data_IF_897086420956
#
_entry.id   IF_897086420956
#
_cell.length_a   1.000
_cell.length_b   1.000
_cell.length_c   1.000
_cell.angle_alpha   90.00
_cell.angle_beta   90.00
_cell.angle_gamma   90.00
#
_symmetry.space_group_name_H-M   'P 1'
#
loop_
_entity.id
_entity.type
_entity.pdbx_description
1 polymer ?
#
# COMPACT_ATOMS: atom_id res chain seq x y z
N UNK A 1 15.89 -8.39 -40.51
CA UNK A 1 15.87 -7.61 -39.76
C UNK A 1 16.36 -8.03 -38.50
N UNK A 2 17.81 -7.56 -37.82
CA UNK A 2 17.97 -8.17 -36.81
C UNK A 2 16.54 -7.93 -35.65
N UNK A 3 15.82 -8.91 -34.78
CA UNK A 3 15.48 -8.84 -33.85
C UNK A 3 16.38 -8.98 -32.33
N UNK A 4 16.40 -7.57 -32.06
CA UNK A 4 16.82 -7.20 -30.83
C UNK A 4 15.75 -8.04 -29.83
N UNK A 5 16.09 -9.01 -29.15
CA UNK A 5 15.07 -8.89 -28.40
C UNK A 5 15.78 -8.36 -26.88
N UNK A 6 14.60 -7.92 -26.82
CA UNK A 6 14.63 -7.02 -25.38
C UNK A 6 14.07 -7.58 -24.51
N UNK A 7 14.72 -7.49 -22.70
CA UNK A 7 14.40 -7.94 -22.05
C UNK A 7 13.60 -7.40 -21.63
N UNK A 8 12.14 -8.49 -21.03
CA UNK A 8 10.87 -7.99 -20.43
C UNK A 8 11.39 -7.97 -19.08
N UNK A 9 11.16 -6.46 -18.62
CA UNK A 9 11.55 -6.07 -17.45
C UNK A 9 10.24 -4.98 -16.65
N UNK A 10 10.39 -5.46 -15.08
CA UNK A 10 9.32 -4.57 -14.35
C UNK A 10 10.34 -3.73 -13.33
N UNK A 11 9.86 -2.37 -13.03
CA UNK A 11 10.45 -2.05 -11.92
C UNK A 11 9.45 -0.80 -11.83
N UNK A 12 9.61 -0.05 -10.23
CA UNK A 12 8.78 0.72 -9.63
C UNK A 12 9.90 1.83 -9.15
N UNK A 13 9.29 3.25 -9.71
CA UNK A 13 9.61 4.37 -9.44
C UNK A 13 10.03 4.35 -7.96
N UNK A 14 9.18 3.59 -6.91
CA UNK A 14 8.83 4.17 -5.62
C UNK A 14 10.25 3.37 -4.66
N UNK A 15 10.57 2.23 -5.25
CA UNK A 15 11.74 1.44 -4.68
C UNK A 15 12.14 0.88 -5.74
N UNK A 16 13.76 0.09 -5.65
CA UNK A 16 14.10 -0.86 -6.68
C UNK A 16 14.36 -1.75 -6.06
N UNK A 17 14.62 -2.87 -6.26
CA UNK A 17 14.77 -4.27 -6.48
C UNK A 17 15.25 -4.98 -5.69
N UNK A 18 14.46 -5.84 -4.49
CA UNK A 18 15.03 -6.26 -2.80
C UNK A 18 14.89 -4.91 -2.32
N UNK A 19 14.35 -3.31 -2.09
CA UNK A 19 14.41 -2.27 -1.33
C UNK A 19 12.86 -2.59 -0.59
N UNK A 20 13.03 -1.80 0.38
CA UNK A 20 11.76 -1.76 1.22
C UNK A 20 10.98 -0.72 0.47
N UNK A 21 9.39 -1.39 0.59
CA UNK A 21 8.40 -0.78 0.00
C UNK A 21 7.65 0.38 0.67
N UNK A 22 7.78 1.77 0.50
CA UNK A 22 7.29 2.89 1.36
C UNK A 22 5.83 2.28 1.67
N UNK A 23 5.66 3.07 3.26
CA UNK A 23 4.14 2.67 3.59
C UNK A 23 3.14 3.07 3.65
N UNK A 24 3.26 4.12 2.78
CA UNK A 24 1.67 4.30 1.76
C UNK A 24 0.88 3.23 1.06
N UNK A 25 2.15 2.16 0.55
CA UNK A 25 1.64 1.22 0.11
C UNK A 25 1.00 -0.26 0.71
N UNK A 26 1.16 -0.20 2.39
CA UNK A 26 0.99 -0.92 2.90
C UNK A 26 -1.08 -0.99 3.05
N UNK A 27 -1.31 -1.98 3.57
CA UNK A 27 -2.94 -2.47 3.63
C UNK A 27 -3.00 -1.53 4.66
N UNK A 28 -2.49 -1.49 5.94
CA UNK A 28 -3.33 -0.72 7.02
C UNK A 28 -2.55 0.81 6.91
N UNK A 29 -2.02 1.92 5.84
CA UNK A 29 -1.69 2.78 5.28
C UNK A 29 -2.32 3.69 3.68
N UNK A 30 -2.18 3.87 3.48
CA UNK A 30 -3.26 4.28 1.99
C UNK A 30 -3.45 3.46 1.93
N UNK A 31 -2.84 1.84 1.41
CA UNK A 31 -3.81 0.80 0.46
C UNK A 31 -3.50 1.18 -0.84
N UNK A 32 -2.66 2.04 -1.59
CA UNK A 32 -3.05 1.87 -2.63
C UNK A 32 -1.55 1.07 -3.69
N UNK A 33 -1.76 0.88 -4.82
CA UNK A 33 -0.81 -0.33 -5.55
C UNK A 33 0.47 0.70 -6.08
N UNK A 34 1.78 0.76 -5.28
CA UNK A 34 3.04 1.16 -6.21
C UNK A 34 2.75 1.27 -7.73
N UNK A 35 3.39 2.69 -7.90
CA UNK A 35 3.33 2.41 -9.79
C UNK A 35 4.63 1.60 -10.44
N UNK A 36 4.00 0.96 -11.53
CA UNK A 36 4.89 -0.06 -11.74
C UNK A 36 5.03 0.52 -13.26
N UNK A 37 6.05 0.40 -13.56
CA UNK A 37 6.49 0.23 -15.12
C UNK A 37 7.43 -1.20 -15.69
N UNK A 38 7.10 -0.85 -17.21
CA UNK A 38 7.69 -2.50 -17.48
C UNK A 38 8.32 -2.12 -18.98
N UNK A 39 9.31 -2.71 -19.86
CA UNK A 39 9.94 -2.41 -20.92
C UNK A 39 9.83 -4.27 -21.48
N UNK A 40 10.18 -3.87 -22.71
CA UNK A 40 10.76 -5.19 -23.33
C UNK A 40 9.48 -6.21 -23.18
N UNK A 41 7.92 -5.90 -23.48
CA UNK A 41 6.93 -6.44 -23.87
C UNK A 41 7.29 -7.17 -25.22
N UNK A 42 7.00 -8.36 -25.53
CA UNK A 42 7.03 -9.14 -26.61
C UNK A 42 5.88 -8.56 -27.94
N UNK A 43 6.29 -8.41 -29.07
CA UNK A 43 5.66 -8.11 -30.11
C UNK A 43 4.35 -8.47 -30.32
N UNK A 44 4.43 -10.27 -29.71
CA UNK A 44 3.11 -10.96 -29.92
C UNK A 44 2.43 -11.29 -28.50
N UNK A 45 2.29 -10.32 -27.45
CA UNK A 45 1.49 -10.26 -26.70
C UNK A 45 0.28 -9.12 -27.01
N UNK A 46 -0.25 -10.39 -26.76
CA UNK A 46 -2.47 -10.00 -26.78
C UNK A 46 -2.67 -9.28 -25.21
N UNK A 47 -1.58 -9.93 -24.60
CA UNK A 47 -1.92 -9.09 -22.99
C UNK A 47 -1.08 -8.94 -22.22
N UNK A 48 -1.25 -8.45 -20.76
CA UNK A 48 -0.46 -8.48 -19.65
C UNK A 48 -1.03 -9.13 -18.43
N UNK A 49 -0.66 -9.80 -17.99
CA UNK A 49 -1.20 -10.29 -16.17
C UNK A 49 -0.48 -9.58 -14.82
N UNK A 50 -0.84 -8.98 -14.22
CA UNK A 50 0.38 -9.28 -12.82
C UNK A 50 -0.66 -10.07 -11.78
N UNK A 51 0.69 -10.66 -10.78
CA UNK A 51 0.26 -10.87 -9.78
C UNK A 51 1.05 -10.53 -8.58
N UNK A 52 0.39 -10.06 -7.58
CA UNK A 52 1.62 -9.98 -6.29
C UNK A 52 1.28 -10.54 -5.48
N UNK A 53 2.12 -11.41 -4.84
CA UNK A 53 1.94 -12.52 -3.57
C UNK A 53 3.39 -12.26 -2.98
N UNK A 54 2.86 -12.71 -1.89
CA UNK A 54 3.91 -12.77 -0.39
C UNK A 54 4.13 -14.57 -0.20
N UNK A 55 5.36 -15.31 -0.56
CA UNK A 55 5.55 -16.32 0.20
C UNK A 55 5.95 -16.67 1.43
N UNK A 56 6.62 -15.33 2.42
CA UNK A 56 6.55 -15.39 3.60
C UNK A 56 5.54 -16.03 4.10
N UNK A 57 4.39 -15.77 4.22
CA UNK A 57 3.10 -15.24 4.70
C UNK A 57 2.76 -17.05 5.08
N UNK A 58 3.78 -18.07 4.35
CA UNK A 58 3.26 -19.38 4.41
C UNK A 58 3.68 -19.78 5.85
N UNK A 59 4.07 -19.54 6.85
CA UNK A 59 4.49 -19.61 8.12
C UNK A 59 3.46 -19.30 9.04
N UNK A 60 2.92 -17.72 8.55
CA UNK A 60 2.77 -17.15 10.02
C UNK A 60 0.65 -17.48 9.35
N UNK A 61 0.60 -17.84 8.27
CA UNK A 61 -1.23 -17.72 7.22
C UNK A 61 -0.99 -19.24 6.68
N UNK A 62 -0.34 -20.15 6.26
CA UNK A 62 -0.06 -21.19 6.01
C UNK A 62 -0.46 -21.43 5.14
N UNK A 63 0.26 -20.24 3.70
CA UNK A 63 -0.23 -20.33 2.30
C UNK A 63 0.75 -19.31 2.06
N UNK A 64 0.63 -19.30 0.38
CA UNK A 64 1.29 -18.25 -0.05
C UNK A 64 -0.10 -16.75 0.20
N UNK A 65 0.32 -16.25 0.02
CA UNK A 65 -1.02 -14.91 0.17
C UNK A 65 -0.87 -14.13 -1.25
N UNK A 66 -2.15 -14.02 -1.73
CA UNK A 66 -2.39 -13.40 -3.24
C UNK A 66 -2.70 -12.07 -2.13
N UNK A 67 -1.96 -10.96 -2.94
CA UNK A 67 -1.89 -9.39 -2.25
C UNK A 67 -2.94 -8.69 -3.61
N UNK A 68 -2.33 -8.96 -5.11
CA UNK A 68 -3.01 -8.39 -6.41
C UNK A 68 -3.24 -9.67 -7.50
N UNK A 69 -4.17 -9.59 -7.78
CA UNK A 69 -4.62 -10.30 -9.12
C UNK A 69 -4.85 -9.64 -9.97
N UNK A 70 -4.47 -9.22 -11.35
CA UNK A 70 -5.02 -8.54 -12.75
C UNK A 70 -4.33 -9.46 -13.70
N UNK A 71 -5.76 -9.24 -14.52
CA UNK A 71 -5.17 -9.93 -16.42
C UNK A 71 -6.00 -9.37 -17.24
N UNK A 72 -5.79 -9.59 -18.42
CA UNK A 72 -6.09 -8.87 -19.75
C UNK A 72 -5.51 -7.04 -19.68
N UNK A 73 -4.54 -7.12 -18.95
CA UNK A 73 -4.20 -5.43 -18.82
C UNK A 73 -3.71 -5.09 -20.56
N UNK A 74 -3.99 -3.92 -21.26
CA UNK A 74 -3.85 -3.96 -22.05
C UNK A 74 -1.72 -3.91 -22.53
N UNK A 75 -1.36 -4.30 -23.95
CA UNK A 75 -0.13 -4.51 -23.79
C UNK A 75 1.20 -2.83 -23.66
N UNK A 76 -0.19 -1.95 -24.46
CA UNK A 76 0.15 -0.47 -24.63
C UNK A 76 0.10 0.24 -22.94
N UNK A 77 -0.57 -0.25 -22.19
CA UNK A 77 -0.88 0.36 -20.71
C UNK A 77 0.64 0.66 -20.15
N UNK A 78 0.88 1.56 -20.30
CA UNK A 78 2.52 1.79 -19.38
C UNK A 78 1.84 3.53 -19.10
N UNK A 79 2.38 3.57 -17.90
CA UNK A 79 2.67 2.67 -16.97
C UNK A 79 1.16 2.46 -16.25
N UNK A 80 1.54 1.42 -15.00
CA UNK A 80 0.83 0.91 -14.80
C UNK A 80 1.09 2.13 -13.14
N UNK A 81 -0.12 3.32 -12.91
CA UNK A 81 0.07 4.46 -12.09
C UNK A 81 -0.38 3.90 -10.92
N UNK A 82 -0.21 4.70 -9.76
CA UNK A 82 0.05 4.59 -7.84
C UNK A 82 -1.81 4.85 -8.22
N UNK A 83 -2.16 3.74 -7.04
CA UNK A 83 -3.70 3.99 -6.90
C UNK A 83 -4.47 3.58 -8.20
N UNK A 84 -4.15 3.35 -9.24
CA UNK A 84 -4.70 2.54 -10.61
C UNK A 84 -6.36 1.54 -10.33
N UNK A 85 -6.83 1.76 -11.24
CA UNK A 85 -8.26 0.89 -11.39
C UNK A 85 -8.25 0.29 -12.23
N UNK A 86 -7.73 -1.09 -12.61
CA UNK A 86 -7.68 -1.77 -13.68
C UNK A 86 -9.06 -1.57 -14.56
N UNK A 87 -9.78 -1.51 -13.97
CA UNK A 87 -10.97 -1.84 -14.76
C UNK A 87 -11.71 -0.53 -15.72
N UNK A 88 -10.78 0.85 -15.21
CA UNK A 88 -11.06 2.03 -16.14
C UNK A 88 -10.08 1.32 -17.08
N UNK A 89 -9.28 0.50 -17.17
CA UNK A 89 -8.23 0.62 -18.65
C UNK A 89 -8.57 -0.71 -19.37
N UNK A 90 -9.82 -1.08 -19.17
CA UNK A 90 -10.06 -2.55 -20.02
C UNK A 90 -9.29 -3.61 -19.25
N UNK A 91 -8.84 -3.50 -18.43
CA UNK A 91 -8.35 -4.76 -17.47
C UNK A 91 -9.22 -5.44 -16.57
N UNK A 92 -9.14 -6.82 -15.80
CA UNK A 92 -9.97 -7.12 -14.61
C UNK A 92 -8.85 -7.48 -13.89
N UNK A 93 -9.59 -7.21 -12.50
CA UNK A 93 -9.15 -7.57 -11.27
C UNK A 93 -10.27 -8.66 -10.74
N UNK A 94 -9.28 -10.15 -10.04
CA UNK A 94 -9.68 -11.50 -9.57
C UNK A 94 -9.98 -10.60 -7.10
N UNK A 95 -10.17 -11.57 -6.59
CA UNK A 95 -10.32 -11.44 -5.48
C UNK A 95 -9.15 -11.91 -4.79
N UNK A 96 -8.45 -11.20 -4.17
CA UNK A 96 -7.04 -11.15 -3.36
C UNK A 96 -7.24 -12.05 -1.86
N UNK A 97 -6.51 -12.52 -1.25
CA UNK A 97 -6.76 -13.09 0.06
C UNK A 97 -7.16 -12.34 1.16
N UNK A 98 -7.30 -10.51 1.18
CA UNK A 98 -7.83 -10.30 1.87
C UNK A 98 -9.51 -10.08 1.90
N UNK A 99 -9.86 -10.81 0.64
CA UNK A 99 -11.30 -11.36 0.31
C UNK A 99 -11.89 -9.78 -0.57
N UNK A 100 -11.13 -9.09 -0.66
CA UNK A 100 -11.12 -7.93 -1.51
C UNK A 100 -10.62 -7.67 -3.06
N UNK A 101 -11.53 -7.05 -4.04
CA UNK A 101 -11.15 -6.86 -5.33
C UNK A 101 -9.82 -6.21 -5.26
N UNK A 102 -9.10 -6.12 -6.09
CA UNK A 102 -7.97 -5.37 -6.24
C UNK A 102 -7.27 -5.44 -5.53
N UNK A 103 -6.08 -4.44 -5.06
CA UNK A 103 -4.80 -4.21 -4.30
C UNK A 103 -5.23 -4.47 -2.97
N UNK A 104 -4.38 -5.82 -2.52
CA UNK A 104 -4.51 -5.18 -0.77
C UNK A 104 -2.94 -5.31 -0.46
N UNK A 105 -2.92 -4.10 0.14
CA UNK A 105 -0.76 -4.08 0.50
C UNK A 105 -0.03 -4.98 1.10
N UNK A 106 0.90 -4.72 1.73
CA UNK A 106 1.82 -5.66 2.48
C UNK A 106 1.20 -4.90 4.26
N UNK A 107 1.09 -6.47 4.92
CA UNK A 107 0.44 -6.47 6.20
C UNK A 107 1.53 -7.27 7.30
N UNK A 108 2.11 -7.74 7.01
CA UNK A 108 3.37 -8.59 7.28
C UNK A 108 3.30 -8.23 9.35
N UNK A 109 2.95 -9.36 9.73
CA UNK A 109 2.19 -9.99 11.11
C UNK A 109 3.12 -10.26 12.45
N UNK A 110 4.84 -10.38 11.71
CA UNK A 110 5.64 -11.56 12.54
C UNK A 110 6.75 -10.85 12.49
N UNK A 111 7.66 -10.71 10.98
CA UNK A 111 8.59 -10.32 10.38
C UNK A 111 8.63 -9.57 9.12
N UNK A 112 9.51 -9.05 8.62
CA UNK A 112 9.74 -8.95 7.17
C UNK A 112 9.46 -9.49 5.98
N UNK A 113 8.38 -9.26 5.28
CA UNK A 113 8.25 -10.43 4.53
C UNK A 113 8.76 -9.33 2.89
N UNK A 114 8.76 -10.54 1.92
CA UNK A 114 9.16 -10.04 0.11
C UNK A 114 7.56 -10.72 -0.47
N UNK A 115 7.84 -9.11 -0.87
CA UNK A 115 6.25 -8.97 -1.73
C UNK A 115 6.91 -9.43 -3.50
N UNK A 116 6.43 -10.43 -3.84
CA UNK A 116 6.77 -10.26 -5.70
C UNK A 116 5.83 -9.50 -6.48
N UNK A 117 6.31 -8.56 -7.11
CA UNK A 117 5.41 -8.24 -8.31
C UNK A 117 5.82 -9.12 -9.48
N UNK A 118 4.79 -10.57 -10.01
CA UNK A 118 5.05 -10.90 -11.30
C UNK A 118 4.20 -10.21 -12.16
N UNK A 119 5.22 -10.40 -13.67
CA UNK A 119 4.29 -9.82 -14.81
C UNK A 119 4.76 -10.70 -15.55
N UNK A 120 3.44 -11.26 -16.34
CA UNK A 120 3.11 -12.14 -17.62
C UNK A 120 2.89 -11.55 -18.76
N UNK A 121 3.46 -11.82 -19.85
CA UNK A 121 3.23 -11.20 -20.97
C UNK A 121 2.55 -12.57 -21.33
N UNK A 122 1.42 -12.33 -22.18
CA UNK A 122 0.45 -13.35 -23.08
C UNK A 122 0.28 -13.18 -24.53
N UNK A 123 0.20 -14.59 -25.28
CA UNK A 123 0.29 -14.51 -26.18
C UNK A 123 -1.60 -13.84 -26.94
N UNK A 124 -2.18 -14.16 -25.93
CA UNK A 124 -3.80 -14.22 -25.68
C UNK A 124 -4.13 -13.33 -24.90
N UNK A 125 -5.75 -12.65 -25.23
CA UNK A 125 -6.34 -12.01 -23.87
C UNK A 125 -6.82 -13.47 -23.39
N UNK A 126 -7.17 -13.46 -22.25
CA UNK A 126 -7.78 -14.51 -21.31
C UNK A 126 -9.40 -14.30 -21.46
N UNK A 127 -10.30 -15.31 -21.75
CA UNK A 127 -11.38 -15.53 -21.66
C UNK A 127 -12.56 -14.93 -20.65
N UNK A 128 -13.99 -14.99 -20.66
CA UNK A 128 -14.49 -14.67 -19.54
C UNK A 128 -15.04 -15.70 -18.87
N UNK A 129 -14.16 -17.06 -18.80
CA UNK A 129 -14.23 -17.90 -17.67
C UNK A 129 -13.62 -17.59 -16.40
N UNK A 130 -12.69 -16.56 -16.32
CA UNK A 130 -12.20 -15.91 -15.06
C UNK A 130 -13.14 -14.75 -14.99
N UNK A 131 -13.53 -14.92 -14.03
CA UNK A 131 -14.55 -13.91 -13.22
C UNK A 131 -14.36 -13.23 -12.47
N UNK A 132 -14.93 -12.27 -11.72
CA UNK A 132 -13.72 -11.24 -10.82
C UNK A 132 -13.72 -11.56 -9.13
N UNK A 133 -14.42 -13.26 -9.17
CA UNK A 133 -13.86 -14.00 -8.27
C UNK A 133 -12.52 -14.98 -7.81
N UNK A 134 -11.73 -14.68 -9.31
CA UNK A 134 -10.89 -15.51 -10.05
C UNK A 134 -9.48 -15.63 -9.04
N UNK A 135 -9.01 -16.60 -8.46
CA UNK A 135 -7.92 -16.37 -8.02
C UNK A 135 -6.61 -16.29 -8.61
N UNK A 136 -5.12 -16.19 -7.43
CA UNK A 136 -4.38 -16.61 -8.61
C UNK A 136 -3.93 -17.52 -9.09
N UNK A 137 -4.33 -18.99 -8.61
CA UNK A 137 -4.23 -20.30 -9.03
C UNK A 137 -5.19 -20.58 -10.13
N UNK A 138 -6.36 -19.58 -10.44
CA UNK A 138 -7.39 -19.71 -11.80
C UNK A 138 -6.47 -18.81 -12.59
N UNK A 139 -5.80 -17.91 -12.53
CA UNK A 139 -5.15 -17.02 -13.43
C UNK A 139 -4.13 -17.65 -13.85
N UNK A 140 -2.81 -18.60 -13.45
CA UNK A 140 -2.57 -19.46 -13.34
C UNK A 140 -2.61 -20.23 -14.09
N UNK A 141 -3.81 -21.03 -13.62
CA UNK A 141 -4.38 -22.46 -14.55
C UNK A 141 -4.28 -21.58 -15.68
N UNK A 142 -5.18 -20.58 -15.93
CA UNK A 142 -5.69 -20.08 -17.61
C UNK A 142 -4.54 -19.48 -18.06
N UNK A 143 -3.07 -19.10 -17.92
CA UNK A 143 -2.49 -18.37 -18.44
C UNK A 143 -1.34 -19.75 -18.89
N UNK A 144 -1.70 -21.01 -18.63
CA UNK A 144 -0.85 -22.32 -19.25
C UNK A 144 -0.85 -22.46 -20.27
N UNK A 145 0.54 -22.44 -21.02
CA UNK A 145 0.85 -22.52 -22.44
C UNK A 145 0.63 -21.44 -23.19
N UNK A 146 0.31 -20.33 -22.41
CA UNK A 146 0.43 -18.52 -23.53
C UNK A 146 1.49 -17.47 -22.60
N UNK A 147 2.05 -18.02 -21.70
CA UNK A 147 3.15 -17.18 -21.40
C UNK A 147 4.10 -17.03 -22.53
N UNK A 148 4.37 -15.83 -22.84
CA UNK A 148 5.89 -15.71 -23.61
C UNK A 148 6.76 -14.89 -23.22
N UNK A 149 6.57 -14.24 -21.85
CA UNK A 149 7.64 -13.80 -21.07
C UNK A 149 7.25 -13.09 -19.95
N UNK A 150 8.11 -13.33 -18.79
CA UNK A 150 8.04 -13.10 -17.19
C UNK A 150 8.97 -12.02 -17.23
N UNK A 151 8.64 -11.50 -15.74
CA UNK A 151 9.33 -10.27 -15.11
C UNK A 151 8.74 -10.14 -13.86
N UNK A 152 9.72 -10.07 -13.00
CA UNK A 152 9.59 -9.84 -11.33
C UNK A 152 10.43 -8.56 -10.76
N UNK A 153 9.75 -8.16 -9.81
CA UNK A 153 10.77 -6.98 -9.22
C UNK A 153 10.20 -7.60 -8.02
N UNK A 154 10.40 -7.47 -6.58
CA UNK A 154 10.28 -7.93 -5.33
C UNK A 154 10.84 -6.22 -4.58
N UNK A 155 9.70 -6.61 -3.15
CA UNK A 155 10.23 -5.83 -2.43
C UNK A 155 9.77 -5.83 -1.09
N UNK A 156 10.34 -5.51 -0.63
CA UNK A 156 10.46 -5.54 1.11
C UNK A 156 9.57 -4.85 2.05
N UNK A 157 8.79 -5.34 3.23
CA UNK A 157 8.15 -4.95 4.09
C UNK A 157 7.80 -5.71 5.13
N UNK A 158 8.47 -4.97 6.56
CA UNK A 158 8.45 -5.31 7.42
C UNK A 158 7.24 -4.56 8.80
N UNK A 159 6.73 -4.62 9.52
CA UNK A 159 6.35 -3.88 10.85
C UNK A 159 6.19 -2.65 10.64
N UNK A 160 5.60 -1.74 10.35
CA UNK A 160 5.92 -0.31 10.83
C UNK A 160 6.70 -0.12 12.35
N UNK A 161 7.75 0.12 12.61
CA UNK A 161 8.76 0.26 13.32
C UNK A 161 8.15 2.06 14.05
N UNK A 162 7.71 1.79 14.76
CA UNK A 162 7.56 3.35 15.12
C UNK A 162 9.00 3.94 15.53
N UNK A 163 9.54 4.77 15.07
CA UNK A 163 10.69 5.61 15.39
C UNK A 163 12.06 4.54 15.01
N UNK A 164 12.21 4.14 13.40
CA UNK A 164 13.72 4.02 13.21
C UNK A 164 14.11 5.43 12.46
N UNK A 165 14.80 6.25 13.73
CA UNK A 165 15.51 7.76 12.83
C UNK A 165 15.68 7.55 11.56
N UNK A 166 15.92 7.91 10.95
CA UNK A 166 16.39 8.01 9.21
C UNK A 166 17.90 8.47 9.30
N UNK A 167 18.17 8.97 10.38
CA UNK A 167 19.74 9.70 10.37
C UNK A 167 20.71 8.94 11.07
N UNK A 168 21.69 8.34 10.56
CA UNK A 168 22.79 7.47 10.39
C UNK A 168 23.91 7.89 11.29
N UNK A 169 23.98 9.62 11.88
CA UNK A 169 24.72 10.03 12.44
C UNK A 169 24.67 10.39 13.94
N UNK A 170 23.60 9.74 14.56
CA UNK A 170 23.19 10.08 15.60
C UNK A 170 22.97 9.05 16.53
N UNK A 171 24.38 7.71 16.83
CA UNK A 171 25.02 7.21 17.48
C UNK A 171 25.77 7.90 18.51
N UNK A 172 24.99 8.22 19.31
CA UNK A 172 25.78 9.25 20.76
C UNK A 172 26.90 8.19 21.60
N UNK A 173 27.60 8.95 21.80
CA UNK A 173 28.95 8.64 22.72
C UNK A 173 28.47 8.03 23.89
N UNK A 174 29.41 7.20 24.56
CA UNK A 174 28.70 6.98 25.99
C UNK A 174 28.77 7.94 26.70
N UNK A 175 28.20 8.47 27.89
CA UNK A 175 27.69 9.02 28.77
C UNK A 175 29.14 9.56 29.86
N UNK A 176 29.60 10.70 30.09
CA UNK A 176 30.58 10.92 30.80
C UNK A 176 30.02 11.22 31.84
N UNK A 177 30.13 10.54 32.84
CA UNK A 177 29.37 10.26 34.46
C UNK A 177 30.32 11.39 35.09
N UNK A 178 29.34 12.61 34.73
CA UNK A 178 29.99 13.80 35.69
C UNK A 178 29.69 13.61 37.21
N UNK A 179 30.42 13.71 38.59
CA UNK A 179 30.05 13.48 39.99
C UNK A 179 29.45 14.79 39.97
N UNK A 180 28.10 14.48 40.44
CA UNK A 180 27.33 15.85 41.23
C UNK A 180 28.14 16.19 42.89
N UNK A 181 29.12 17.24 42.86
CA UNK A 181 29.36 17.75 44.23
C UNK A 181 28.10 18.57 45.08
N UNK A 182 27.46 17.77 45.78
CA UNK A 182 26.40 18.25 47.14
C UNK A 182 27.37 19.64 47.78
N UNK A 183 26.28 20.23 47.80
CA UNK A 183 26.41 21.95 48.27
C UNK A 183 25.04 22.10 49.15
N UNK A 184 25.74 22.43 50.78
CA UNK A 184 23.96 22.52 51.35
C UNK A 184 23.67 24.11 51.21
N UNK A 185 22.49 23.97 50.99
CA UNK A 185 21.72 24.96 51.68
C UNK A 185 20.63 25.47 52.40
N UNK A 186 20.97 26.17 53.62
CA UNK A 186 20.43 26.68 54.65
C UNK A 186 18.92 27.17 54.89
N UNK A 187 18.21 26.83 56.20
CA UNK A 187 17.10 27.03 56.27
C UNK A 187 17.10 28.71 56.40
N UNK A 188 15.63 29.05 55.54
CA UNK A 188 14.78 30.46 55.70
C UNK A 188 13.19 30.32 55.95
N UNK A 189 12.39 30.54 56.58
CA UNK A 189 11.23 30.52 57.07
C UNK A 189 9.97 31.22 55.64
N UNK A 190 8.67 29.92 55.87
CA UNK A 190 7.70 30.87 55.69
C UNK A 190 7.25 31.68 55.04
N UNK A 191 5.96 31.43 53.98
CA UNK A 191 4.26 31.66 54.45
C UNK A 191 3.64 31.28 53.17
N UNK A 192 2.82 30.77 52.84
CA UNK A 192 1.40 30.89 52.19
C UNK A 192 0.91 31.88 52.48
N UNK A 193 -0.05 32.73 51.61
CA UNK A 193 -1.39 31.63 51.04
C UNK A 193 -1.61 32.44 49.66
N UNK A 194 -2.31 31.42 48.92
CA UNK A 194 -3.29 30.92 47.87
C UNK A 194 -4.69 32.24 47.80
N UNK A 195 -4.83 32.82 46.40
CA UNK A 195 -5.90 33.33 46.02
C UNK A 195 -6.30 33.04 44.88
N UNK A 196 -7.36 32.51 44.40
CA UNK A 196 -8.15 31.94 43.28
C UNK A 196 -9.47 32.21 43.30
N UNK A 197 -9.65 33.27 42.61
CA UNK A 197 -11.34 33.27 42.57
C UNK A 197 -11.24 34.48 41.12
N UNK A 198 -12.07 33.85 40.26
CA UNK A 198 -13.17 34.96 39.51
C UNK A 198 -12.56 35.38 38.44
N UNK A 199 -13.66 35.30 37.20
CA UNK A 199 -14.98 35.71 36.60
C UNK A 199 -15.61 34.92 35.68
N UNK A 200 -16.88 34.85 35.49
CA UNK A 200 -17.84 34.35 34.91
C UNK A 200 -18.61 35.25 33.89
N UNK A 201 -18.28 35.32 32.38
CA UNK A 201 -19.06 36.15 31.72
C UNK A 201 -19.68 35.66 30.36
N UNK A 202 -20.86 34.93 30.12
CA UNK A 202 -22.11 35.31 29.35
C UNK A 202 -21.62 35.75 27.80
N UNK A 203 -22.10 34.77 27.21
CA UNK A 203 -22.92 35.17 26.52
C UNK A 203 -23.48 33.50 25.36
N UNK A 204 -24.94 33.53 25.50
CA UNK A 204 -26.31 33.16 24.85
C UNK A 204 -26.34 34.02 23.77
N UNK A 205 -26.30 33.48 22.25
CA UNK A 205 -27.96 34.57 21.37
C UNK A 205 -29.13 33.52 21.70
N UNK A 206 -30.26 33.58 21.76
CA UNK A 206 -31.62 33.44 21.21
C UNK A 206 -31.97 33.61 19.63
N UNK A 207 -32.50 32.15 19.47
CA UNK A 207 -33.58 33.13 18.36
C UNK A 207 -33.31 32.56 17.13
N UNK A 208 -34.46 32.21 16.03
CA UNK A 208 -34.51 31.34 14.34
C UNK A 208 -35.18 30.31 14.18
N UNK A 209 -36.25 30.42 14.92
CA UNK A 209 -37.20 29.46 14.19
C UNK A 209 -37.90 30.18 13.15
N UNK A 210 -37.67 29.38 11.65
CA UNK A 210 -38.91 29.50 10.67
C UNK A 210 -39.09 28.23 10.26
N UNK A 211 -40.84 28.19 10.34
CA UNK A 211 -41.40 26.95 9.57
C UNK A 211 -41.46 27.63 8.57
N UNK A 212 -41.32 27.05 7.39
CA UNK A 212 -42.28 26.96 6.23
C UNK A 212 -43.04 25.50 5.66
N UNK A 213 -44.00 25.48 6.02
CA UNK A 213 -44.71 24.26 5.33
C UNK A 213 -45.21 24.88 3.94
N UNK A 214 -45.63 24.36 2.67
CA UNK A 214 -46.45 23.71 1.81
C UNK A 214 -46.00 23.10 0.78
N UNK A 215 -46.32 22.14 0.30
CA UNK A 215 -47.53 21.70 -0.93
C UNK A 215 -46.86 22.13 -2.20
N UNK A 216 -46.98 21.24 -3.13
CA UNK A 216 -47.66 20.13 -3.51
C UNK A 216 -47.36 19.75 -5.13
N UNK A 217 -48.17 18.65 -5.44
CA UNK A 217 -48.00 18.29 -6.95
C UNK A 217 -46.73 17.49 -7.45
N UNK A 218 -47.17 16.27 -8.24
CA UNK A 218 -48.02 15.68 -9.05
C UNK A 218 -48.29 15.48 -10.57
N UNK A 219 -48.00 14.32 -10.89
CA UNK A 219 -48.44 13.97 -12.33
C UNK A 219 -47.07 14.33 -13.07
N UNK A 220 -46.76 13.39 -13.85
CA UNK A 220 -47.28 11.89 -14.65
C UNK A 220 -46.31 10.67 -15.04
#
# INVERSE_FOLDING_TARGET
MPTHSRTHTIRSSAFADGDRIPDQYGYRNANVNPPLEFDGVPDGAASLALVVDDLDAVEPAGKIWDHWIVWNIPPEQQPIPEGWDPETAGARAGTNDFGERGYGGPSPSDREHTYRFRLFALETELGTDLDTEATAADLESAMDGHVLATATIEGTRGRIQPDRDPDPTRRSAPARRTRVRALPAAAVRARSPTERRESRARLRPRGGRARVRRRSDGVG
#
